data_IF_543674482909
#
_entry.id   IF_543674482909
#
_cell.length_a   1.000
_cell.length_b   1.000
_cell.length_c   1.000
_cell.angle_alpha   90.00
_cell.angle_beta   90.00
_cell.angle_gamma   90.00
#
_symmetry.space_group_name_H-M   'P 1'
#
loop_
_entity.id
_entity.type
_entity.pdbx_description
1 polymer ?
#
# COMPACT_ATOMS: atom_id res chain seq x y z
N UNK A 1 17.05 -57.37 43.87
CA UNK A 1 17.12 -56.77 42.76
C UNK A 1 16.40 -56.05 41.58
N UNK A 2 16.41 -55.00 40.90
CA UNK A 2 15.88 -54.02 40.16
C UNK A 2 16.18 -54.24 39.13
N UNK A 3 14.72 -54.36 38.31
CA UNK A 3 15.11 -54.39 36.74
C UNK A 3 15.59 -52.48 36.46
N UNK A 4 16.36 -52.67 35.55
CA UNK A 4 17.00 -51.33 34.83
C UNK A 4 15.92 -51.57 33.91
N UNK A 5 15.29 -50.08 33.65
CA UNK A 5 14.44 -49.67 32.20
C UNK A 5 15.27 -49.19 31.35
N UNK A 6 15.72 -49.32 29.98
CA UNK A 6 16.38 -48.90 28.93
C UNK A 6 15.49 -48.42 28.38
N UNK A 7 15.51 -46.85 28.61
CA UNK A 7 14.55 -46.02 27.48
C UNK A 7 15.55 -44.96 26.72
N UNK A 8 15.68 -45.73 25.95
CA UNK A 8 17.10 -45.28 24.61
C UNK A 8 16.46 -44.36 23.95
N UNK A 9 16.75 -43.06 23.48
CA UNK A 9 17.11 -42.07 22.54
C UNK A 9 16.11 -42.80 21.27
N UNK A 10 15.29 -41.94 20.87
CA UNK A 10 15.18 -41.80 19.60
C UNK A 10 14.65 -40.53 19.23
N UNK A 11 15.58 -39.29 19.84
CA UNK A 11 15.10 -37.78 19.34
C UNK A 11 16.75 -37.41 18.14
N UNK A 12 16.64 -36.94 16.85
CA UNK A 12 17.66 -36.44 16.67
C UNK A 12 17.78 -36.65 14.91
N UNK A 13 17.28 -36.51 13.79
CA UNK A 13 17.60 -36.48 12.61
C UNK A 13 17.12 -36.20 11.63
N UNK A 14 15.97 -35.32 11.79
CA UNK A 14 14.96 -34.92 10.91
C UNK A 14 14.93 -33.22 10.59
N UNK A 15 16.02 -32.90 11.35
CA UNK A 15 15.98 -31.48 11.19
C UNK A 15 17.54 -30.97 10.76
N UNK A 16 18.02 -31.45 10.12
CA UNK A 16 19.69 -31.30 9.45
C UNK A 16 19.42 -31.64 7.68
N UNK A 17 18.52 -31.95 7.13
CA UNK A 17 18.01 -31.90 5.67
C UNK A 17 17.65 -30.66 4.80
N UNK A 18 16.29 -29.84 5.68
CA UNK A 18 15.86 -28.97 5.14
C UNK A 18 16.43 -27.29 5.35
N UNK A 19 17.75 -27.47 5.81
CA UNK A 19 18.19 -26.10 5.31
C UNK A 19 19.72 -26.41 4.66
N UNK A 20 19.59 -27.17 3.84
CA UNK A 20 20.56 -27.06 2.81
C UNK A 20 20.08 -26.71 1.08
N UNK A 21 18.78 -26.55 1.59
CA UNK A 21 18.19 -26.44 -0.22
C UNK A 21 17.35 -25.44 -0.39
N UNK A 22 17.56 -24.58 -0.30
CA UNK A 22 16.56 -22.43 -0.26
C UNK A 22 15.33 -23.10 -1.23
N UNK A 23 14.13 -22.31 -1.38
CA UNK A 23 13.23 -22.25 -1.85
C UNK A 23 13.17 -22.72 -3.12
N UNK A 24 12.54 -23.25 -3.70
CA UNK A 24 12.26 -23.51 -5.40
C UNK A 24 11.91 -22.01 -5.86
N UNK A 25 10.59 -21.58 -5.32
CA UNK A 25 9.92 -20.27 -5.23
C UNK A 25 9.83 -19.02 -4.04
N UNK A 26 10.25 -18.25 -4.57
CA UNK A 26 10.46 -17.11 -4.00
C UNK A 26 10.04 -16.17 -3.87
N UNK A 27 9.56 -15.57 -3.05
CA UNK A 27 8.77 -13.53 -3.07
C UNK A 27 9.75 -13.25 -2.05
N UNK A 28 11.11 -12.72 -2.34
CA UNK A 28 12.09 -11.88 -1.39
C UNK A 28 11.19 -9.99 -1.37
N UNK A 29 10.90 -9.69 -0.26
CA UNK A 29 10.66 -8.68 0.69
C UNK A 29 12.04 -7.91 1.43
N UNK A 30 12.37 -6.55 0.14
CA UNK A 30 13.20 -5.94 1.11
C UNK A 30 12.89 -4.46 1.96
N UNK A 31 12.82 -5.17 2.97
CA UNK A 31 12.89 -4.24 4.16
C UNK A 31 13.59 -2.96 4.16
N UNK A 32 14.62 -2.73 3.75
CA UNK A 32 15.13 -1.51 3.33
C UNK A 32 14.80 -0.56 2.64
N UNK A 33 13.71 -1.44 1.22
CA UNK A 33 13.23 -0.64 0.47
C UNK A 33 11.79 0.15 1.05
N UNK A 34 11.19 -1.17 1.85
CA UNK A 34 10.09 -0.43 2.43
C UNK A 34 10.35 1.06 3.55
N UNK A 35 11.53 0.80 4.05
CA UNK A 35 12.13 1.96 5.20
C UNK A 35 12.41 3.16 4.02
N UNK A 36 13.19 3.06 3.02
CA UNK A 36 13.11 4.10 2.34
C UNK A 36 11.87 4.54 1.79
N UNK A 37 10.99 3.92 1.44
CA UNK A 37 9.40 4.50 0.86
C UNK A 37 8.80 5.43 1.89
N UNK A 38 9.05 4.98 3.14
CA UNK A 38 8.03 5.68 4.40
C UNK A 38 8.34 6.71 4.19
N UNK A 39 10.15 6.82 4.37
CA UNK A 39 10.88 8.17 4.64
C UNK A 39 10.54 9.10 3.27
N UNK A 40 10.27 8.50 2.34
CA UNK A 40 10.02 9.56 0.98
C UNK A 40 8.81 9.98 0.78
N UNK A 41 7.85 8.98 1.02
CA UNK A 41 6.43 9.19 1.53
C UNK A 41 6.07 10.27 2.68
N UNK A 42 6.79 10.39 3.80
CA UNK A 42 7.05 11.60 4.75
C UNK A 42 7.18 12.42 4.29
N UNK A 43 8.47 12.83 3.49
CA UNK A 43 8.79 13.95 3.09
C UNK A 43 7.42 14.87 2.12
N UNK A 44 6.93 13.79 1.61
CA UNK A 44 5.55 14.41 0.57
C UNK A 44 4.44 14.65 1.29
N UNK A 45 4.28 14.07 2.78
CA UNK A 45 3.22 13.90 3.71
C UNK A 45 3.33 15.89 4.32
N UNK A 46 4.73 16.02 4.38
CA UNK A 46 5.38 17.49 5.35
C UNK A 46 4.47 17.48 6.57
N UNK A 47 3.50 17.95 7.04
CA UNK A 47 3.39 18.07 8.59
C UNK A 47 2.21 17.38 8.91
N UNK A 48 1.81 16.65 7.58
CA UNK A 48 0.84 14.98 8.27
C UNK A 48 1.26 14.41 8.56
N UNK A 49 0.55 13.34 9.24
CA UNK A 49 0.88 12.13 10.03
C UNK A 49 0.61 10.73 8.87
N UNK A 50 1.48 10.05 8.76
CA UNK A 50 1.36 9.06 8.17
C UNK A 50 0.93 7.45 8.34
N UNK A 51 -0.04 7.08 8.08
CA UNK A 51 -0.81 6.00 8.67
C UNK A 51 -0.08 5.15 7.27
N UNK A 52 0.43 4.07 7.36
CA UNK A 52 0.94 2.87 6.51
C UNK A 52 -0.57 2.07 6.35
N UNK A 53 -0.67 1.78 5.21
CA UNK A 53 -1.98 0.57 4.59
C UNK A 53 -1.42 -0.58 4.73
N UNK A 54 -1.20 -1.40 5.24
CA UNK A 54 -1.08 -2.62 5.57
C UNK A 54 -1.95 -4.27 5.08
N UNK A 55 -3.15 -3.82 4.45
CA UNK A 55 -3.80 -4.67 4.06
C UNK A 55 -3.84 -5.44 3.40
N UNK A 56 -4.51 -6.85 3.13
CA UNK A 56 -4.24 -8.11 2.53
C UNK A 56 -2.58 -8.74 2.79
N UNK A 57 -2.43 -8.86 3.94
CA UNK A 57 -0.94 -9.32 4.26
C UNK A 57 0.23 -8.32 3.85
N UNK A 58 -0.24 -7.32 3.61
CA UNK A 58 0.73 -5.84 3.77
C UNK A 58 0.69 -5.91 2.25
N UNK A 59 -0.22 -5.95 1.03
CA UNK A 59 -0.25 -6.47 -0.25
C UNK A 59 0.76 -7.73 -0.59
N UNK A 60 0.43 -8.29 0.51
CA UNK A 60 1.42 -9.89 -0.03
C UNK A 60 2.60 -9.87 0.30
N UNK A 61 3.68 -8.50 1.10
CA UNK A 61 5.02 -8.53 1.50
C UNK A 61 4.86 -8.83 2.55
N UNK A 62 3.88 -9.47 3.44
CA UNK A 62 3.73 -9.72 5.19
C UNK A 62 4.04 -8.79 6.18
N UNK A 63 2.05 -8.92 6.26
CA UNK A 63 1.72 -7.56 7.60
C UNK A 63 2.09 -6.82 8.34
N UNK A 64 3.03 -7.97 9.38
CA UNK A 64 3.59 -8.18 10.54
C UNK A 64 5.31 -7.19 10.14
N UNK A 65 5.59 -7.96 9.49
CA UNK A 65 7.18 -7.46 8.91
C UNK A 65 7.32 -5.75 8.46
N UNK A 66 6.46 -5.71 7.38
CA UNK A 66 6.31 -4.16 6.66
C UNK A 66 5.80 -2.78 8.19
N UNK A 67 4.64 -3.57 8.74
CA UNK A 67 4.04 -3.01 10.21
C UNK A 67 5.41 -2.26 10.81
N UNK A 68 6.54 -3.24 11.19
CA UNK A 68 7.25 -2.60 11.97
C UNK A 68 8.49 -2.08 11.63
N UNK A 69 8.59 -2.41 9.84
CA UNK A 69 9.27 -1.71 9.11
C UNK A 69 8.58 -0.14 9.14
N UNK A 70 7.56 -0.15 8.65
CA UNK A 70 6.67 1.34 8.30
C UNK A 70 6.82 1.98 9.51
N UNK A 71 6.44 1.51 11.15
CA UNK A 71 6.72 2.14 12.18
C UNK A 71 7.73 2.42 12.66
N UNK A 72 9.67 1.71 12.39
CA UNK A 72 10.59 2.05 12.47
C UNK A 72 10.94 3.47 11.41
N UNK A 73 10.33 3.42 10.06
CA UNK A 73 10.71 4.36 9.58
C UNK A 73 10.37 5.75 9.62
N UNK A 74 8.95 5.70 10.42
CA UNK A 74 8.59 7.12 10.80
C UNK A 74 6.88 7.05 10.54
N UNK A 75 5.66 6.08 10.18
CA UNK A 75 4.55 5.70 9.93
C UNK A 75 4.82 5.66 11.91
N UNK A 76 3.27 6.76 11.58
CA UNK A 76 2.56 6.93 12.94
C UNK A 76 1.55 6.23 13.49
N UNK A 77 1.01 5.30 12.24
CA UNK A 77 -0.16 4.31 12.28
C UNK A 77 -0.42 3.01 11.03
N UNK A 78 -1.19 2.41 11.28
CA UNK A 78 -1.30 1.66 10.75
C UNK A 78 -3.10 0.90 10.08
N UNK A 79 -3.33 0.87 8.82
CA UNK A 79 -4.44 1.07 8.65
C UNK A 79 -4.98 -0.57 8.19
N UNK A 80 -5.73 -0.87 7.69
CA UNK A 80 -5.95 -2.30 7.60
C UNK A 80 -7.55 -2.51 7.24
N UNK A 81 -7.89 -3.78 6.41
CA UNK A 81 -9.46 -3.66 6.23
C UNK A 81 -10.10 -4.26 6.86
N UNK A 82 -9.63 -5.85 7.38
CA UNK A 82 -10.34 -6.12 8.50
C UNK A 82 -10.13 -5.69 10.25
N UNK A 83 -11.37 -6.65 11.11
CA UNK A 83 -10.74 -6.46 12.29
C UNK A 83 -10.03 -8.04 12.41
N UNK A 84 -9.91 -8.89 12.03
CA UNK A 84 -8.96 -10.14 11.63
C UNK A 84 -7.81 -9.51 11.61
N UNK A 85 -7.54 -8.83 10.36
CA UNK A 85 -6.23 -8.52 10.03
C UNK A 85 -5.39 -7.37 11.06
N UNK A 86 -6.12 -6.33 11.52
CA UNK A 86 -5.78 -6.21 12.87
C UNK A 86 -5.53 -6.88 14.47
N UNK A 87 -6.08 -7.64 14.27
CA UNK A 87 -6.13 -8.68 15.59
C UNK A 87 -4.77 -9.22 15.23
N UNK A 88 -4.22 -9.73 14.09
CA UNK A 88 -2.56 -10.28 13.86
C UNK A 88 -1.78 -9.72 14.40
N UNK A 89 -1.62 -8.56 13.80
CA UNK A 89 -0.95 -7.14 14.21
C UNK A 89 -0.68 -6.98 16.10
N UNK A 90 -1.81 -6.95 16.29
CA UNK A 90 -2.10 -7.14 17.55
C UNK A 90 -1.27 -8.46 18.41
N UNK A 91 -1.75 -9.51 17.80
CA UNK A 91 -1.14 -11.01 18.16
C UNK A 91 0.78 -10.96 18.19
N UNK A 92 0.62 -10.20 17.13
CA UNK A 92 2.30 -10.29 17.18
C UNK A 92 3.26 -8.70 18.00
N UNK A 93 2.29 -8.15 18.96
CA UNK A 93 2.40 -6.95 19.68
C UNK A 93 3.27 -5.59 19.15
N UNK A 94 2.39 -5.46 18.15
CA UNK A 94 2.26 -4.31 17.56
C UNK A 94 1.13 -3.51 18.80
N UNK A 95 1.52 -2.33 18.98
CA UNK A 95 0.64 -1.10 20.02
C UNK A 95 0.76 -0.04 19.20
N UNK A 96 1.08 0.41 18.61
CA UNK A 96 0.47 1.23 17.64
C UNK A 96 -1.10 2.07 17.06
N UNK A 97 -1.70 2.60 16.76
CA UNK A 97 -2.99 2.36 17.00
C UNK A 97 -3.27 2.08 15.00
N UNK A 98 -4.03 0.82 15.10
CA UNK A 98 -4.94 0.21 14.17
C UNK A 98 -5.92 0.90 13.88
N UNK A 99 -6.12 1.35 12.38
CA UNK A 99 -7.47 1.58 11.72
C UNK A 99 -7.87 0.22 11.23
N UNK A 100 -9.28 -0.59 11.50
CA UNK A 100 -9.94 -1.29 10.27
C UNK A 100 -11.27 -0.43 9.85
N UNK A 101 -11.17 -0.44 8.72
CA UNK A 101 -12.59 0.06 8.38
C UNK A 101 -13.23 -0.96 6.65
N UNK A 102 -13.54 -1.86 6.93
CA UNK A 102 -14.82 -3.35 6.22
C UNK A 102 -14.61 -4.31 6.66
N UNK A 103 -16.09 -4.30 7.73
CA UNK A 103 -16.44 -5.16 8.25
C UNK A 103 -18.28 -4.88 8.14
N UNK A 104 -18.91 -6.35 8.41
CA UNK A 104 -20.06 -6.59 8.58
C UNK A 104 -20.84 -5.90 9.52
N UNK A 105 -21.88 -6.05 9.48
CA UNK A 105 -22.76 -5.57 11.00
C UNK A 105 -22.58 -6.31 12.33
N UNK A 106 -22.14 -7.43 11.74
CA UNK A 106 -22.19 -9.39 12.13
C UNK A 106 -20.40 -9.27 12.90
N UNK A 107 -19.61 -8.65 12.44
CA UNK A 107 -18.14 -8.28 12.85
C UNK A 107 -17.79 -8.49 14.08
N UNK A 108 -16.77 -8.70 14.65
CA UNK A 108 -16.06 -9.32 16.09
C UNK A 108 -16.38 -8.05 16.98
N UNK A 109 -16.65 -7.16 17.06
CA UNK A 109 -16.27 -5.58 17.18
C UNK A 109 -16.35 -5.74 19.09
N UNK A 110 -16.49 -6.89 19.58
CA UNK A 110 -15.95 -6.57 20.92
C UNK A 110 -14.53 -7.29 21.05
N UNK A 111 -13.91 -7.79 20.51
CA UNK A 111 -12.20 -8.10 20.24
C UNK A 111 -11.70 -6.90 19.89
N UNK A 112 -12.34 -6.28 18.61
CA UNK A 112 -11.39 -5.39 18.22
C UNK A 112 -11.82 -4.33 19.86
N UNK A 113 -12.47 -3.86 20.39
CA UNK A 113 -12.51 -2.88 21.59
C UNK A 113 -11.63 -3.33 22.67
N UNK A 114 -11.66 -4.74 22.75
CA UNK A 114 -10.76 -5.10 23.51
C UNK A 114 -9.52 -4.60 23.50
N UNK A 115 -8.79 -5.15 22.17
CA UNK A 115 -7.58 -5.06 21.85
C UNK A 115 -6.98 -3.58 20.95
N UNK A 116 -7.85 -2.79 21.26
CA UNK A 116 -7.64 -1.11 21.13
C UNK A 116 -7.20 -0.62 19.67
N UNK A 117 -8.13 -1.85 18.61
CA UNK A 117 -8.53 -1.54 17.37
C UNK A 117 -9.72 -0.38 17.06
N UNK A 118 -8.94 0.83 16.56
CA UNK A 118 -9.81 1.81 15.55
C UNK A 118 -10.71 1.18 15.07
N UNK A 119 -12.09 1.55 14.98
CA UNK A 119 -13.48 1.03 13.64
C UNK A 119 -13.84 1.96 13.12
N UNK A 120 -13.84 2.12 11.87
CA UNK A 120 -14.45 2.66 10.66
C UNK A 120 -15.78 2.55 10.72
N UNK A 121 -16.60 3.79 10.92
CA UNK A 121 -17.97 2.61 10.66
C UNK A 121 -18.84 3.85 9.57
N UNK A 122 -19.09 3.21 8.87
CA UNK A 122 -19.40 3.28 7.06
C UNK A 122 -21.34 3.71 7.07
N UNK A 123 -21.49 3.41 8.36
CA UNK A 123 -23.40 3.44 8.43
C UNK A 123 -24.02 3.40 9.87
N UNK A 124 -25.33 4.08 9.43
CA UNK A 124 -25.93 4.23 11.38
C UNK A 124 -25.90 2.67 12.02
N UNK A 125 -26.29 1.96 10.88
CA UNK A 125 -26.69 0.31 11.31
C UNK A 125 -25.21 -0.39 12.09
N UNK A 126 -23.66 -0.20 11.46
CA UNK A 126 -22.57 -0.61 12.21
C UNK A 126 -22.54 0.34 13.46
N UNK A 127 -22.64 1.76 13.07
CA UNK A 127 -22.56 2.46 14.83
C UNK A 127 -23.52 1.83 15.37
N UNK A 128 -24.35 1.54 15.38
CA UNK A 128 -25.28 0.69 16.15
C UNK A 128 -25.15 -0.58 17.14
N UNK A 129 -24.46 -1.43 15.87
CA UNK A 129 -23.61 -2.72 16.09
C UNK A 129 -22.49 -2.49 17.44
N UNK A 130 -21.31 -1.53 16.98
CA UNK A 130 -20.73 -0.87 17.82
C UNK A 130 -20.78 -0.59 19.10
N UNK A 131 -21.75 0.40 19.12
CA UNK A 131 -22.73 0.91 20.31
C UNK A 131 -22.99 -0.32 21.35
N UNK A 132 -24.10 -1.42 20.74
CA UNK A 132 -24.17 -2.65 21.42
C UNK A 132 -23.02 -3.59 22.30
N UNK A 133 -21.75 -3.88 21.03
CA UNK A 133 -20.88 -4.56 21.37
C UNK A 133 -20.07 -3.86 23.00
N UNK A 134 -19.82 -2.04 22.78
CA UNK A 134 -19.32 -1.41 23.83
C UNK A 134 -20.36 -1.27 25.37
N UNK A 135 -21.20 -1.56 24.89
CA UNK A 135 -22.50 -1.67 25.92
C UNK A 135 -22.28 -2.92 26.45
N UNK A 136 -22.30 -4.23 25.88
CA UNK A 136 -21.79 -5.35 26.57
C UNK A 136 -20.32 -5.38 27.29
N UNK A 137 -19.32 -4.49 26.80
CA UNK A 137 -18.20 -4.73 27.57
C UNK A 137 -17.83 -3.91 28.40
N UNK A 138 -18.89 -2.76 28.80
CA UNK A 138 -18.62 -1.70 29.85
C UNK A 138 -17.75 -0.61 29.54
N UNK A 139 -16.78 -0.43 27.95
CA UNK A 139 -16.03 0.33 27.64
C UNK A 139 -15.76 0.71 26.26
N UNK A 140 -15.76 1.72 26.17
CA UNK A 140 -16.14 2.77 24.76
C UNK A 140 -15.31 2.23 23.42
N UNK A 141 -15.84 2.44 22.31
CA UNK A 141 -15.14 1.99 21.31
C UNK A 141 -14.61 3.34 20.76
N UNK A 142 -13.34 3.28 20.31
CA UNK A 142 -12.73 4.09 19.63
C UNK A 142 -13.27 3.85 17.82
N UNK A 143 -13.90 4.71 17.22
CA UNK A 143 -14.49 5.18 16.18
C UNK A 143 -13.83 6.19 15.48
N UNK A 144 -13.90 5.75 14.21
CA UNK A 144 -13.68 6.84 12.84
C UNK A 144 -14.77 6.87 11.78
N UNK A 145 -15.02 8.40 11.53
CA UNK A 145 -15.92 8.16 10.64
C UNK A 145 -16.03 8.06 9.29
N UNK A 146 -16.73 7.46 8.46
CA UNK A 146 -16.45 7.23 6.99
C UNK A 146 -17.39 7.94 5.95
N UNK A 147 -16.87 9.22 5.90
CA UNK A 147 -18.13 9.87 4.91
C UNK A 147 -18.31 9.25 3.27
N UNK A 148 -18.63 8.92 2.82
CA UNK A 148 -19.25 9.11 0.80
C UNK A 148 -19.20 10.13 0.65
N UNK A 149 -17.80 11.00 0.07
CA UNK A 149 -18.27 12.43 -0.85
C UNK A 149 -18.19 12.46 -1.54
N UNK A 150 -18.04 10.95 -2.54
CA UNK A 150 -18.36 11.08 -4.20
C UNK A 150 -17.93 9.47 -4.89
N UNK A 151 -17.54 8.91 -4.12
CA UNK A 151 -16.94 7.66 -4.75
C UNK A 151 -17.92 6.59 -4.92
N UNK A 152 -19.06 6.59 -4.00
CA UNK A 152 -20.13 5.90 -3.92
C UNK A 152 -20.01 4.14 -3.85
N UNK A 153 -19.13 4.04 -3.01
CA UNK A 153 -18.64 2.58 -2.71
C UNK A 153 -19.04 2.23 -1.22
N UNK A 154 -18.49 2.92 -0.36
CA UNK A 154 -18.64 2.94 0.89
C UNK A 154 -18.45 3.97 1.84
N UNK A 155 -19.17 4.34 3.14
CA UNK A 155 -19.49 5.44 4.00
C UNK A 155 -20.96 5.76 4.02
N UNK A 156 -20.79 6.70 4.53
CA UNK A 156 -22.29 7.06 5.16
C UNK A 156 -23.06 8.07 3.83
N UNK A 157 -23.58 7.40 3.30
CA UNK A 157 -24.32 8.73 2.36
C UNK A 157 -24.97 9.73 2.92
N UNK A 158 -25.31 10.75 2.10
CA UNK A 158 -25.99 11.92 2.12
C UNK A 158 -27.30 11.93 2.63
N UNK A 159 -28.26 10.93 2.09
CA UNK A 159 -29.43 10.32 2.88
C UNK A 159 -29.35 9.81 4.19
N UNK A 160 -28.28 9.12 4.50
CA UNK A 160 -28.38 8.81 6.09
C UNK A 160 -27.30 9.62 7.07
N UNK A 161 -26.65 10.50 6.64
CA UNK A 161 -26.08 11.58 6.97
C UNK A 161 -26.15 12.58 8.56
N UNK A 162 -27.71 13.24 8.16
CA UNK A 162 -28.40 13.55 9.47
C UNK A 162 -28.59 12.56 10.47
N UNK A 163 -29.24 11.00 10.22
CA UNK A 163 -29.22 10.41 11.18
C UNK A 163 -28.32 9.68 11.97
N UNK A 164 -27.13 9.52 11.23
CA UNK A 164 -25.30 9.42 11.39
C UNK A 164 -25.21 10.57 12.75
N UNK A 165 -25.28 11.77 13.19
CA UNK A 165 -24.71 12.31 13.48
C UNK A 165 -25.62 12.59 14.66
N UNK A 166 -27.00 12.03 14.33
CA UNK A 166 -27.76 12.03 16.14
C UNK A 166 -27.45 10.68 16.79
N UNK A 167 -27.13 9.40 15.89
CA UNK A 167 -26.37 8.57 16.39
C UNK A 167 -25.67 8.52 16.82
N UNK A 168 -24.60 9.03 16.43
CA UNK A 168 -22.95 9.82 16.81
C UNK A 168 -23.45 10.38 18.55
N UNK A 169 -23.84 11.88 18.24
CA UNK A 169 -24.13 12.05 19.34
C UNK A 169 -24.93 11.47 20.59
N UNK A 170 -26.18 10.67 20.55
CA UNK A 170 -26.70 9.95 21.52
C UNK A 170 -25.45 8.88 21.99
N UNK A 171 -24.65 8.14 21.37
CA UNK A 171 -23.68 7.17 21.09
C UNK A 171 -22.97 8.23 22.55
N UNK A 172 -21.99 8.89 22.28
CA UNK A 172 -21.03 9.88 22.94
C UNK A 172 -22.17 10.18 24.13
N UNK A 173 -23.21 10.82 24.37
CA UNK A 173 -23.59 11.59 25.54
C UNK A 173 -24.09 9.92 26.50
N UNK A 174 -23.93 8.72 25.97
CA UNK A 174 -24.04 7.21 26.88
C UNK A 174 -22.85 6.88 26.93
N UNK A 175 -21.88 7.41 26.57
CA UNK A 175 -20.42 7.14 26.83
C UNK A 175 -19.98 5.89 26.19
N UNK A 176 -20.64 5.35 25.42
CA UNK A 176 -20.00 4.42 24.24
C UNK A 176 -19.46 4.26 23.15
N UNK A 177 -19.08 5.32 22.67
CA UNK A 177 -17.73 5.59 21.62
C UNK A 177 -16.85 7.05 22.11
N UNK A 178 -15.83 6.69 21.11
CA UNK A 178 -15.02 7.97 21.38
C UNK A 178 -14.78 8.59 19.86
N UNK A 179 -15.25 9.51 19.15
CA UNK A 179 -15.22 9.75 17.47
C UNK A 179 -13.81 9.84 17.64
N UNK A 180 -12.75 9.79 16.88
CA UNK A 180 -11.68 10.02 17.24
C UNK A 180 -11.38 10.58 15.45
N UNK A 181 -11.37 10.59 14.43
CA UNK A 181 -11.55 10.82 13.42
C UNK A 181 -12.86 10.69 11.95
N UNK A 182 -12.47 11.70 11.15
CA UNK A 182 -13.28 11.56 10.17
C UNK A 182 -12.56 11.24 8.64
N UNK A 183 -13.27 10.63 7.79
CA UNK A 183 -11.90 10.24 7.13
C UNK A 183 -13.24 9.83 5.27
N UNK A 184 -12.19 9.95 4.43
CA UNK A 184 -12.77 9.70 2.97
C UNK A 184 -12.04 9.15 2.21
N UNK A 185 -12.52 8.39 1.14
CA UNK A 185 -11.54 7.93 -0.37
C UNK A 185 -12.23 8.90 -1.69
N UNK A 186 -11.12 8.87 -1.95
CA UNK A 186 -11.31 9.47 -3.40
C UNK A 186 -11.24 8.90 -4.83
N UNK A 187 -12.24 9.02 -5.77
CA UNK A 187 -12.44 8.01 -6.89
C UNK A 187 -11.42 8.09 -8.31
N UNK A 188 -11.01 9.63 -7.96
CA UNK A 188 -9.78 9.64 -9.13
C UNK A 188 -8.66 10.29 -8.72
N UNK A 189 -8.30 9.25 -7.64
CA UNK A 189 -7.07 9.93 -7.37
C UNK A 189 -5.77 9.87 -8.34
N UNK A 190 -5.82 8.77 -9.04
CA UNK A 190 -5.07 8.64 -10.02
C UNK A 190 -4.94 9.66 -11.20
N UNK A 191 -5.72 10.29 -11.52
CA UNK A 191 -6.12 11.70 -12.75
C UNK A 191 -6.26 13.08 -11.41
N UNK A 192 -5.12 13.57 -10.94
CA UNK A 192 -4.61 14.70 -10.46
C UNK A 192 -5.22 15.50 -10.44
N UNK A 193 -5.69 16.45 -11.84
CA UNK A 193 -6.50 17.68 -12.01
C UNK A 193 -7.90 17.06 -11.93
N UNK A 194 -8.50 16.10 -11.65
CA UNK A 194 -10.44 15.72 -12.10
C UNK A 194 -10.27 16.42 -11.52
N UNK A 195 -11.85 17.12 -11.66
CA UNK A 195 -12.73 18.14 -10.81
C UNK A 195 -13.41 17.58 -9.69
N UNK A 196 -13.86 16.20 -9.71
CA UNK A 196 -14.33 15.61 -8.58
C UNK A 196 -13.53 15.34 -7.55
N UNK A 197 -12.18 15.52 -7.55
CA UNK A 197 -11.52 15.85 -6.49
C UNK A 197 -11.71 16.78 -6.02
N UNK A 198 -11.43 17.96 -6.18
CA UNK A 198 -11.65 19.25 -5.75
C UNK A 198 -13.57 19.52 -4.38
N UNK A 199 -14.46 18.24 -5.63
CA UNK A 199 -15.66 18.65 -4.90
C UNK A 199 -15.57 17.49 -3.64
N UNK A 200 -14.60 16.50 -3.70
CA UNK A 200 -14.80 15.86 -2.80
C UNK A 200 -13.93 16.04 -1.27
N UNK A 201 -13.12 17.09 -1.71
CA UNK A 201 -12.26 17.66 -0.99
C UNK A 201 -13.31 18.43 0.02
N UNK A 202 -14.64 19.60 -0.61
CA UNK A 202 -15.50 20.34 -0.10
C UNK A 202 -16.47 19.85 0.60
N UNK A 203 -16.76 18.59 0.44
CA UNK A 203 -17.48 17.78 0.94
C UNK A 203 -16.94 16.84 2.02
N UNK A 204 -15.67 16.80 2.17
CA UNK A 204 -14.85 16.47 3.61
C UNK A 204 -15.29 17.50 4.21
N UNK A 205 -14.87 18.48 3.62
CA UNK A 205 -15.04 19.67 4.79
C UNK A 205 -16.08 20.13 5.49
N UNK A 206 -17.17 19.93 4.58
CA UNK A 206 -18.78 20.47 4.89
C UNK A 206 -18.97 19.42 6.06
N UNK A 207 -18.67 17.84 5.71
CA UNK A 207 -18.84 16.72 6.69
C UNK A 207 -18.32 17.25 7.98
N UNK A 208 -16.80 17.60 7.93
CA UNK A 208 -16.37 17.70 8.97
C UNK A 208 -16.68 18.91 10.04
N UNK A 209 -17.41 20.02 9.33
CA UNK A 209 -17.80 20.96 9.73
C UNK A 209 -19.24 20.60 10.93
N UNK A 210 -20.07 19.60 10.09
CA UNK A 210 -21.21 19.24 10.26
C UNK A 210 -21.29 18.23 11.73
N UNK A 211 -20.01 17.61 11.72
CA UNK A 211 -19.21 16.45 13.00
C UNK A 211 -19.35 17.74 14.18
N UNK A 212 -18.59 18.84 13.76
CA UNK A 212 -18.05 19.87 14.92
C UNK A 212 -19.22 20.39 15.49
N UNK A 213 -20.45 20.84 14.49
CA UNK A 213 -21.55 21.94 14.77
C UNK A 213 -22.42 20.92 15.69
N UNK A 214 -22.38 19.59 15.81
CA UNK A 214 -22.55 18.47 16.92
C UNK A 214 -21.88 18.12 18.13
N UNK A 215 -20.85 18.98 18.26
CA UNK A 215 -20.18 19.61 19.32
C UNK A 215 -19.04 18.19 19.53
N UNK A 216 -18.70 17.56 18.46
CA UNK A 216 -17.65 16.95 18.47
C UNK A 216 -16.66 17.80 18.08
N UNK A 217 -14.99 16.65 18.64
CA UNK A 217 -13.71 17.77 17.64
C UNK A 217 -12.78 16.26 17.32
N UNK A 218 -12.71 15.96 16.29
CA UNK A 218 -11.98 14.81 15.57
C UNK A 218 -11.03 15.12 15.32
N UNK A 219 -9.52 14.67 16.15
CA UNK A 219 -8.51 14.73 16.39
C UNK A 219 -8.07 14.43 15.23
N UNK A 220 -8.51 13.73 14.25
CA UNK A 220 -7.96 13.89 12.40
C UNK A 220 -8.73 13.62 11.66
N UNK A 221 -8.67 13.96 10.81
CA UNK A 221 -9.40 14.17 9.25
C UNK A 221 -8.22 13.77 7.95
N UNK A 222 -8.93 12.98 7.23
CA UNK A 222 -7.80 12.18 6.03
C UNK A 222 -8.53 11.63 4.90
N UNK A 223 -7.84 12.04 3.93
CA UNK A 223 -8.64 11.70 2.77
C UNK A 223 -7.30 11.17 1.76
N UNK A 224 -6.01 11.65 1.71
CA UNK A 224 -5.11 11.25 0.55
C UNK A 224 -4.60 9.78 0.75
N UNK A 225 -5.01 9.02 -0.40
CA UNK A 225 -4.23 7.47 -0.27
C UNK A 225 -2.79 7.82 -1.29
N UNK A 226 -2.53 6.96 -1.59
CA UNK A 226 -1.00 6.87 -2.04
C UNK A 226 -0.50 8.28 -3.20
N UNK A 227 -1.66 8.38 -4.65
CA UNK A 227 -2.06 8.91 -5.54
C UNK A 227 -1.86 10.31 -5.30
N UNK A 228 -2.97 10.74 -3.78
CA UNK A 228 -3.05 11.96 -3.99
C UNK A 228 -1.79 12.38 -2.68
N UNK A 229 -1.02 11.51 -1.94
CA UNK A 229 -0.12 12.00 -1.22
C UNK A 229 0.92 12.57 -1.79
N UNK A 230 1.30 11.58 -3.17
CA UNK A 230 2.69 11.99 -3.70
C UNK A 230 2.06 13.79 -5.32
N UNK A 231 0.53 13.72 -5.15
CA UNK A 231 0.49 13.92 -6.20
C UNK A 231 -0.69 15.78 -5.85
N UNK A 232 -1.00 15.65 -4.87
CA UNK A 232 -2.11 16.65 -4.29
C UNK A 232 -1.52 16.91 -2.49
N UNK A 233 -0.74 18.02 -2.56
CA UNK A 233 -0.51 18.33 -0.71
C UNK A 233 -1.38 18.92 -0.66
N UNK A 234 -2.84 19.58 -1.37
CA UNK A 234 -4.01 20.21 -0.70
C UNK A 234 -4.58 19.23 -0.12
N UNK A 235 -4.93 18.37 -0.17
CA UNK A 235 -5.57 16.81 0.30
C UNK A 235 -5.14 16.62 1.46
N UNK A 236 -4.18 16.81 2.40
CA UNK A 236 -3.38 16.20 3.50
C UNK A 236 -3.71 15.86 4.56
N UNK A 237 -4.56 17.42 4.63
CA UNK A 237 -5.46 17.71 5.90
C UNK A 237 -4.22 16.95 7.55
N UNK A 238 -5.13 16.47 8.19
CA UNK A 238 -4.35 15.78 9.32
C UNK A 238 -3.03 14.53 9.29
N UNK A 239 -3.27 13.61 7.97
CA UNK A 239 -3.35 12.11 8.08
C UNK A 239 -3.28 12.11 6.29
N UNK A 240 -1.97 11.33 6.15
CA UNK A 240 -1.91 10.76 4.91
C UNK A 240 -2.07 8.76 4.47
N UNK A 241 -2.57 8.48 3.47
CA UNK A 241 -2.79 7.02 3.96
C UNK A 241 -2.34 6.34 2.40
N UNK A 242 -0.97 6.26 2.38
CA UNK A 242 -0.22 5.33 1.21
C UNK A 242 -0.45 3.69 1.47
N UNK A 243 -1.19 3.53 0.65
CA UNK A 243 -0.80 1.81 0.63
C UNK A 243 0.45 1.35 -0.45
N UNK A 244 -0.06 1.28 -1.96
CA UNK A 244 0.91 0.92 -2.73
C UNK A 244 2.43 1.44 -3.06
N UNK A 245 2.46 2.45 -2.59
CA UNK A 245 3.47 3.34 -2.81
C UNK A 245 4.80 3.17 -1.48
N UNK A 246 4.06 2.46 -0.62
CA UNK A 246 4.93 1.93 0.39
C UNK A 246 6.11 0.53 0.22
N UNK A 247 4.85 0.62 -1.14
CA UNK A 247 5.97 -1.06 -1.69
C UNK A 247 6.53 -0.63 -2.89
N UNK A 248 6.30 0.72 -3.09
CA UNK A 248 7.98 0.88 -4.05
C UNK A 248 7.25 1.12 -5.61
N UNK A 249 5.70 0.95 -5.85
CA UNK A 249 4.91 0.90 -6.56
C UNK A 249 4.55 2.54 -7.06
N UNK A 250 4.77 2.97 -7.78
CA UNK A 250 4.34 4.29 -8.43
C UNK A 250 2.53 4.10 -8.96
N UNK A 251 1.83 4.94 -7.20
CA UNK A 251 0.28 4.54 -7.72
C UNK A 251 0.11 5.65 -8.99
N UNK A 252 0.53 6.73 -10.12
CA UNK A 252 0.22 7.01 -10.76
C UNK A 252 2.11 6.95 -12.37
N UNK A 253 1.98 5.48 -12.65
CA UNK A 253 3.35 5.53 -13.28
C UNK A 253 3.85 6.19 -14.42
N UNK A 254 2.70 6.79 -15.30
CA UNK A 254 2.78 8.19 -16.17
C UNK A 254 3.80 9.43 -15.84
N UNK A 255 3.50 9.43 -14.60
CA UNK A 255 4.20 10.72 -13.31
C UNK A 255 5.49 10.57 -13.16
N UNK A 256 5.85 9.35 -13.42
CA UNK A 256 7.38 8.57 -12.83
C UNK A 256 7.28 8.02 -11.72
N UNK A 257 8.12 7.76 -11.12
CA UNK A 257 8.64 6.85 -10.15
C UNK A 257 8.50 7.31 -8.41
N UNK A 258 8.93 8.51 -8.12
CA UNK A 258 8.83 9.52 -7.10
C UNK A 258 9.60 9.30 -6.49
N UNK A 259 11.00 8.82 -6.86
CA UNK A 259 12.00 8.17 -5.89
C UNK A 259 11.92 6.82 -4.97
N UNK A 260 10.67 5.92 -5.12
CA UNK A 260 10.30 4.87 -4.33
C UNK A 260 11.32 3.87 -4.94
N UNK A 261 11.31 2.60 -4.40
CA UNK A 261 11.90 1.38 -4.44
C UNK A 261 11.30 0.45 -4.62
N UNK A 262 11.12 -0.46 -5.15
CA UNK A 262 9.90 -1.60 -5.54
C UNK A 262 10.70 -2.90 -4.37
N UNK A 263 9.70 -3.23 -3.90
CA UNK A 263 9.80 -4.01 -2.58
C UNK A 263 10.09 -5.41 -2.92
N UNK A 264 9.36 -5.78 -3.34
CA UNK A 264 9.09 -6.85 -4.02
C UNK A 264 10.06 -7.66 -5.21
N UNK A 265 10.48 -9.20 -5.14
CA UNK A 265 11.61 -9.45 -5.98
C UNK A 265 10.63 -10.62 -6.00
N UNK A 266 9.96 -11.38 -7.48
CA UNK A 266 9.58 -13.25 -7.22
C UNK A 266 10.84 -13.23 -8.45
N UNK A 267 11.34 -14.29 -7.76
CA UNK A 267 12.31 -15.61 -8.54
C UNK A 267 12.07 -17.18 -7.73
N UNK A 268 12.54 -17.52 -9.13
CA UNK A 268 12.65 -19.22 -8.60
C UNK A 268 13.88 -19.66 -9.59
N UNK A 269 14.13 -21.32 -9.12
CA UNK A 269 14.72 -21.98 -9.26
C UNK A 269 14.55 -22.61 -10.71
N UNK A 270 15.75 -22.84 -11.65
CA UNK A 270 15.52 -23.87 -13.27
C UNK A 270 16.14 -25.41 -12.15
N UNK A 271 14.52 -25.54 -12.77
CA UNK A 271 14.43 -26.81 -11.87
C UNK A 271 14.79 -28.37 -13.16
N UNK A 272 14.74 -27.64 -14.48
CA UNK A 272 15.07 -28.89 -15.92
C UNK A 272 15.69 -27.69 -16.98
N UNK A 273 16.73 -28.52 -17.33
CA UNK A 273 17.03 -27.84 -18.57
C UNK A 273 17.00 -28.77 -20.11
N UNK A 274 16.22 -28.46 -20.80
CA UNK A 274 15.91 -29.25 -22.04
C UNK A 274 16.48 -29.20 -23.47
N UNK A 275 16.67 -29.67 -24.38
CA UNK A 275 17.08 -29.21 -25.79
C UNK A 275 15.48 -29.74 -26.44
N UNK A 276 15.32 -29.56 -27.47
CA UNK A 276 13.95 -29.18 -27.88
C UNK A 276 14.36 -29.08 -29.53
N UNK A 277 13.85 -29.94 -30.48
CA UNK A 277 14.26 -29.67 -31.72
C UNK A 277 13.43 -28.47 -32.42
N UNK A 278 13.87 -28.07 -33.82
CA UNK A 278 12.87 -27.13 -34.78
C UNK A 278 11.76 -28.29 -34.60
N UNK A 279 10.82 -27.10 -34.91
CA UNK A 279 9.40 -27.48 -35.83
C UNK A 279 8.80 -28.40 -34.40
N UNK A 280 9.16 -28.76 -33.11
CA UNK A 280 8.32 -29.17 -32.21
C UNK A 280 7.58 -28.27 -31.31
N UNK A 281 6.52 -28.64 -31.19
CA UNK A 281 5.66 -27.80 -30.20
C UNK A 281 5.83 -28.04 -28.91
N UNK A 282 5.33 -26.45 -28.15
CA UNK A 282 6.08 -26.36 -26.08
C UNK A 282 4.73 -26.48 -25.61
N UNK A 283 4.71 -27.26 -24.81
CA UNK A 283 3.50 -27.06 -23.38
C UNK A 283 1.89 -26.87 -24.00
N UNK A 284 0.96 -27.32 -23.28
CA UNK A 284 -0.26 -27.12 -24.22
C UNK A 284 -1.12 -26.03 -25.33
N UNK A 285 -1.33 -27.30 -25.95
CA UNK A 285 -2.12 -26.64 -27.26
C UNK A 285 -1.22 -26.36 -28.14
N UNK A 286 0.41 -26.58 -27.99
CA UNK A 286 1.62 -26.07 -28.80
C UNK A 286 1.58 -24.64 -29.43
N UNK A 287 0.95 -23.99 -28.58
CA UNK A 287 0.59 -22.63 -29.03
C UNK A 287 2.63 -21.29 -29.47
N UNK A 288 3.13 -22.27 -29.16
CA UNK A 288 4.38 -21.95 -29.21
C UNK A 288 4.99 -23.28 -29.96
N UNK A 289 5.86 -22.95 -31.29
CA UNK A 289 6.61 -24.47 -31.60
C UNK A 289 8.17 -23.77 -31.85
N UNK A 290 8.74 -24.67 -31.71
CA UNK A 290 10.26 -23.83 -32.00
C UNK A 290 10.80 -24.02 -33.32
N UNK A 291 10.97 -22.62 -33.35
CA UNK A 291 11.71 -21.90 -34.41
C UNK A 291 12.68 -22.53 -35.31
N UNK A 292 13.88 -23.37 -34.59
CA UNK A 292 14.70 -24.19 -34.43
C UNK A 292 15.29 -24.96 -33.47
N UNK A 293 16.20 -25.48 -33.48
CA UNK A 293 16.51 -25.83 -32.15
C UNK A 293 17.09 -25.30 -31.35
N UNK A 294 16.33 -25.60 -30.15
CA UNK A 294 16.72 -24.62 -29.26
C UNK A 294 16.89 -25.37 -27.11
N UNK A 295 17.15 -24.69 -26.65
CA UNK A 295 16.97 -24.89 -25.06
C UNK A 295 16.34 -24.58 -24.46
N UNK A 296 15.34 -25.44 -23.71
CA UNK A 296 14.55 -24.93 -22.57
C UNK A 296 14.88 -25.25 -21.13
N UNK A 297 14.65 -23.92 -20.61
CA UNK A 297 14.76 -23.99 -19.04
C UNK A 297 13.31 -24.03 -18.27
N UNK A 298 13.03 -25.18 -17.52
CA UNK A 298 11.87 -25.09 -16.51
C UNK A 298 11.95 -24.06 -15.28
N UNK A 299 11.34 -23.67 -14.95
CA UNK A 299 10.44 -23.08 -14.01
C UNK A 299 9.22 -22.94 -13.06
N UNK A 300 9.46 -23.39 -11.87
CA UNK A 300 8.36 -24.38 -11.16
C UNK A 300 7.38 -23.73 -10.43
N UNK A 301 7.14 -22.37 -12.00
CA UNK A 301 6.08 -21.58 -10.80
C UNK A 301 4.80 -21.53 -12.19
N UNK A 302 3.37 -21.50 -11.44
CA UNK A 302 2.78 -21.62 -12.36
C UNK A 302 1.27 -20.73 -12.24
N UNK A 303 0.23 -20.59 -12.09
CA UNK A 303 -1.02 -20.38 -12.53
C UNK A 303 -1.96 -20.51 -10.72
N UNK A 304 -1.17 -21.22 -10.26
CA UNK A 304 -1.25 -21.51 -9.02
C UNK A 304 -0.87 -21.06 -7.74
N UNK A 305 0.40 -20.25 -8.49
CA UNK A 305 1.53 -19.42 -7.49
C UNK A 305 1.25 -17.71 -8.12
N UNK A 306 0.10 -17.54 -8.91
CA UNK A 306 -0.06 -16.10 -8.96
C UNK A 306 0.24 -15.26 -10.66
N UNK A 307 0.83 -16.54 -11.58
CA UNK A 307 1.39 -16.14 -12.44
C UNK A 307 0.34 -16.35 -13.57
N UNK A 308 -0.19 -14.98 -13.87
CA UNK A 308 -1.86 -15.42 -14.78
C UNK A 308 -1.56 -15.65 -16.13
N UNK A 309 -2.32 -17.01 -16.33
CA UNK A 309 -2.27 -17.54 -17.12
C UNK A 309 -2.59 -16.58 -18.70
N UNK A 310 -2.98 -15.61 -18.47
CA UNK A 310 -2.73 -14.52 -19.72
C UNK A 310 -1.29 -14.05 -20.06
N UNK A 311 -0.82 -14.02 -19.21
CA UNK A 311 0.63 -13.61 -19.58
C UNK A 311 1.40 -14.74 -20.65
N UNK A 312 1.16 -15.61 -20.97
CA UNK A 312 1.41 -17.01 -21.37
C UNK A 312 2.18 -16.62 -22.64
N UNK A 313 3.04 -16.49 -23.15
CA UNK A 313 4.24 -15.97 -24.13
C UNK A 313 4.01 -14.43 -24.37
N UNK A 314 3.75 -14.09 -23.40
CA UNK A 314 3.92 -12.53 -23.32
C UNK A 314 4.84 -11.51 -22.31
N UNK A 315 5.66 -12.45 -21.94
CA UNK A 315 6.42 -11.73 -20.58
C UNK A 315 7.96 -12.63 -20.52
N UNK A 316 8.85 -11.72 -20.04
CA UNK A 316 10.26 -12.19 -19.95
C UNK A 316 10.83 -12.49 -18.61
N UNK A 317 11.38 -12.95 -18.64
CA UNK A 317 12.55 -13.29 -17.24
C UNK A 317 13.79 -13.22 -17.00
N UNK A 318 14.39 -12.49 -16.13
CA UNK A 318 15.92 -12.28 -16.21
C UNK A 318 16.23 -13.53 -15.51
N UNK A 319 17.65 -14.66 -16.79
CA UNK A 319 18.18 -15.28 -16.40
C UNK A 319 19.15 -15.64 -17.43
N UNK A 320 20.37 -15.93 -16.20
CA UNK A 320 21.61 -15.76 -16.83
C UNK A 320 22.13 -15.06 -17.67
N UNK A 321 22.03 -13.54 -17.05
CA UNK A 321 22.54 -12.54 -17.07
C UNK A 321 21.76 -11.44 -18.42
N UNK A 322 20.43 -12.55 -19.11
CA UNK A 322 19.93 -11.46 -20.19
C UNK A 322 18.47 -12.01 -19.93
N UNK A 323 17.35 -11.10 -20.52
CA UNK A 323 15.76 -10.51 -20.46
C UNK A 323 15.63 -12.22 -21.55
N UNK A 324 14.74 -13.39 -21.14
CA UNK A 324 14.56 -13.96 -21.82
C UNK A 324 12.89 -14.39 -21.62
N UNK A 325 12.32 -14.93 -23.14
CA UNK A 325 11.17 -15.15 -22.94
C UNK A 325 10.58 -16.23 -22.86
N UNK A 326 9.58 -16.06 -21.90
CA UNK A 326 8.52 -17.14 -21.79
C UNK A 326 7.82 -17.42 -22.80
N UNK A 327 7.78 -19.10 -22.89
CA UNK A 327 7.49 -19.64 -24.21
C UNK A 327 6.35 -20.92 -24.09
N UNK A 328 5.42 -20.98 -24.90
CA UNK A 328 4.10 -21.99 -24.60
C UNK A 328 3.04 -21.48 -23.68
N UNK A 329 2.36 -22.37 -22.70
CA UNK A 329 1.52 -21.80 -22.36
C UNK A 329 1.56 -22.18 -20.91
N UNK A 330 1.27 -21.08 -20.21
CA UNK A 330 1.53 -21.45 -18.41
C UNK A 330 0.94 -22.40 -17.82
N UNK A 331 1.25 -23.61 -17.37
CA UNK A 331 0.51 -24.42 -16.90
C UNK A 331 0.23 -24.17 -15.47
N UNK A 332 -0.24 -25.17 -14.20
CA UNK A 332 -0.52 -25.16 -13.47
C UNK A 332 0.29 -24.28 -11.95
N UNK A 333 1.81 -25.29 -12.43
CA UNK A 333 2.86 -25.23 -11.57
C UNK A 333 4.17 -25.13 -12.04
N UNK A 334 4.10 -24.51 -13.79
CA UNK A 334 5.55 -24.32 -14.25
C UNK A 334 5.07 -23.32 -15.69
N UNK A 335 6.53 -23.06 -15.83
CA UNK A 335 6.54 -22.26 -16.89
C UNK A 335 7.96 -22.46 -18.14
N UNK A 336 7.57 -22.49 -19.09
CA UNK A 336 8.82 -22.72 -19.84
C UNK A 336 9.55 -21.13 -20.57
N UNK A 337 11.24 -21.06 -20.69
CA UNK A 337 11.75 -19.90 -21.10
C UNK A 337 12.75 -20.35 -22.25
N UNK A 338 12.92 -19.73 -23.17
CA UNK A 338 13.39 -20.19 -24.46
C UNK A 338 15.19 -19.56 -23.87
N UNK A 339 16.19 -20.52 -24.07
CA UNK A 339 16.91 -20.32 -23.72
C UNK A 339 18.07 -19.72 -25.27
N UNK A 340 17.53 -20.20 -26.46
CA UNK A 340 18.49 -20.42 -27.42
C UNK A 340 19.03 -21.83 -27.78
N UNK A 341 19.35 -21.94 -28.59
CA UNK A 341 20.08 -22.87 -29.34
C UNK A 341 20.89 -24.05 -28.42
N UNK A 342 21.74 -22.80 -27.46
CA UNK A 342 23.22 -23.24 -27.40
C UNK A 342 23.10 -23.12 -25.29
N UNK A 343 21.57 -22.89 -25.31
CA UNK A 343 21.47 -22.21 -23.57
C UNK A 343 22.11 -21.69 -23.18
N UNK A 344 23.36 -20.97 -23.42
CA UNK A 344 23.87 -19.59 -22.74
C UNK A 344 24.38 -20.40 -21.36
N UNK A 345 24.54 -21.37 -21.00
CA UNK A 345 25.54 -21.96 -20.37
C UNK A 345 24.58 -22.08 -18.76
N UNK A 346 23.00 -21.90 -18.84
CA UNK A 346 22.12 -21.56 -17.86
C UNK A 346 21.97 -23.33 -17.20
N UNK A 347 21.97 -23.28 -16.00
CA UNK A 347 21.85 -24.94 -15.75
C UNK A 347 20.64 -24.65 -14.88
N UNK A 348 20.34 -26.33 -14.28
CA UNK A 348 19.82 -26.16 -12.95
C UNK A 348 20.08 -25.57 -12.01
N UNK A 349 19.27 -25.38 -10.89
CA UNK A 349 19.44 -24.57 -9.88
C UNK A 349 19.96 -23.20 -9.94
N UNK A 350 20.11 -22.64 -11.39
CA UNK A 350 20.25 -21.28 -11.60
C UNK A 350 18.86 -20.46 -11.05
N UNK A 351 18.86 -18.75 -10.92
CA UNK A 351 17.79 -18.28 -10.21
C UNK A 351 17.72 -17.26 -11.45
N UNK A 352 15.69 -17.87 -11.76
CA UNK A 352 15.21 -16.50 -13.01
C UNK A 352 14.30 -16.39 -12.13
N UNK A 353 14.69 -14.38 -12.01
CA UNK A 353 13.78 -13.58 -11.35
C UNK A 353 12.57 -13.17 -12.24
N UNK A 354 11.69 -13.25 -12.32
CA UNK A 354 10.08 -12.74 -12.78
C UNK A 354 9.67 -11.34 -13.01
N UNK A 355 9.90 -10.74 -11.82
CA UNK A 355 10.09 -9.22 -11.99
C UNK A 355 10.79 -9.09 -10.45
N UNK A 356 11.51 -7.72 -10.27
CA UNK A 356 11.93 -7.20 -9.22
C UNK A 356 12.32 -5.65 -9.31
N UNK A 357 12.88 -5.04 -8.65
CA UNK A 357 13.09 -3.42 -8.77
C UNK A 357 13.94 -3.15 -9.80
N UNK A 358 14.80 -3.90 -10.96
CA UNK A 358 14.93 -3.70 -12.24
C UNK A 358 16.95 -3.55 -11.87
N UNK A 359 17.60 -4.07 -10.74
CA UNK A 359 18.77 -3.25 -10.54
C UNK A 359 19.49 -4.41 -11.35
N UNK A 360 19.29 -5.75 -11.41
CA UNK A 360 19.48 -6.57 -12.58
C UNK A 360 19.38 -6.86 -14.01
N UNK A 361 18.45 -5.84 -14.31
CA UNK A 361 18.03 -5.80 -15.46
C UNK A 361 16.73 -6.56 -15.61
N UNK A 362 15.95 -7.05 -14.60
CA UNK A 362 15.00 -7.88 -14.72
C UNK A 362 13.40 -7.14 -15.00
N UNK A 363 12.50 -7.71 -15.55
CA UNK A 363 11.05 -6.64 -15.51
C UNK A 363 10.85 -6.27 -14.13
N UNK A 364 9.87 -5.42 -14.21
CA UNK A 364 8.83 -5.01 -13.13
C UNK A 364 7.70 -5.49 -13.20
N UNK A 365 7.49 -5.28 -11.51
CA UNK A 365 5.80 -5.98 -11.59
C UNK A 365 4.55 -4.75 -12.65
N UNK A 366 4.71 -3.58 -12.93
CA UNK A 366 4.17 -2.85 -14.13
C UNK A 366 4.16 -3.50 -15.46
N UNK A 367 5.01 -4.26 -15.83
CA UNK A 367 5.21 -4.50 -17.15
C UNK A 367 4.64 -6.10 -17.06
N UNK A 368 3.71 -6.64 -16.25
CA UNK A 368 3.35 -7.19 -15.83
C UNK A 368 1.39 -6.73 -16.29
N UNK A 369 1.66 -6.03 -15.66
CA UNK A 369 -0.03 -5.17 -15.28
C UNK A 369 -0.64 -4.54 -16.66
N UNK A 370 0.71 -4.06 -17.63
CA UNK A 370 0.56 -3.22 -18.98
C UNK A 370 -0.21 -4.49 -19.97
N UNK A 371 1.10 -5.36 -19.73
CA UNK A 371 0.53 -6.63 -20.62
C UNK A 371 -0.67 -7.48 -20.26
N UNK A 372 -1.44 -7.08 -19.13
CA UNK A 372 -2.66 -7.76 -18.58
C UNK A 372 -3.67 -6.74 -18.42
N UNK A 373 -3.60 -5.75 -19.18
CA UNK A 373 -4.49 -4.57 -18.64
C UNK A 373 -5.37 -4.14 -17.68
N UNK A 374 -4.67 -4.29 -16.98
CA UNK A 374 -4.64 -4.10 -14.88
C UNK A 374 -3.41 -3.38 -14.39
N UNK A 375 -3.74 -2.76 -12.85
CA UNK A 375 -2.76 -2.93 -12.69
C UNK A 375 -1.81 -3.54 -11.76
N UNK A 376 0.03 -2.89 -11.24
CA UNK A 376 0.14 -3.60 -10.51
C UNK A 376 0.14 -4.07 -9.17
N UNK A 377 -1.33 -3.32 -8.41
CA UNK A 377 -1.70 -3.82 -6.99
C UNK A 377 -2.21 -5.75 -7.74
N UNK A 378 -2.58 -5.69 -8.40
CA UNK A 378 -3.12 -7.00 -8.70
C UNK A 378 -1.98 -8.42 -8.93
N UNK A 379 -0.85 -7.87 -9.41
CA UNK A 379 0.10 -8.94 -9.66
C UNK A 379 1.04 -8.98 -8.29
N UNK A 380 1.20 -7.96 -7.65
CA UNK A 380 1.84 -8.13 -6.34
C UNK A 380 1.06 -8.61 -5.00
N UNK A 381 -0.28 -8.73 -4.91
CA UNK A 381 -1.02 -8.90 -4.04
C UNK A 381 -1.48 -10.97 -4.45
N UNK A 382 -1.53 -10.94 -6.00
CA UNK A 382 -1.92 -12.23 -6.45
C UNK A 382 -0.86 -13.27 -5.93
N UNK A 383 0.60 -12.63 -5.49
CA UNK A 383 1.95 -13.83 -5.51
C UNK A 383 1.22 -14.60 -4.41
N UNK A 384 1.50 -16.08 -4.40
CA UNK A 384 0.86 -17.10 -3.71
C UNK A 384 1.16 -18.45 -3.81
N UNK A 385 0.03 -19.44 -3.29
CA UNK A 385 0.47 -20.75 -3.30
C UNK A 385 1.93 -21.17 -2.42
N UNK A 386 2.92 -21.97 -3.26
CA UNK A 386 3.81 -22.84 -2.92
C UNK A 386 5.13 -21.36 -2.67
N UNK A 387 4.76 -20.23 -3.33
CA UNK A 387 5.81 -19.04 -3.09
C UNK A 387 6.22 -19.03 -1.54
N UNK A 388 7.14 -18.97 -1.78
CA UNK A 388 7.72 -19.16 0.02
C UNK A 388 8.11 -17.30 0.35
N UNK A 389 7.51 -17.00 1.07
CA UNK A 389 8.24 -15.29 1.79
C UNK A 389 9.38 -14.89 1.90
N UNK A 390 10.06 -14.68 1.69
CA UNK A 390 11.79 -14.20 2.58
C UNK A 390 11.70 -12.48 2.46
N UNK A 391 12.17 -12.39 3.52
CA UNK A 391 13.27 -10.91 3.79
C UNK A 391 14.32 -10.87 4.24
N UNK A 392 14.72 -9.63 3.20
CA UNK A 392 16.06 -8.93 3.47
C UNK A 392 16.32 -7.31 3.86
N UNK A 393 16.99 -6.99 4.04
CA UNK A 393 17.65 -5.71 4.73
C UNK A 393 16.94 -5.88 6.48
N UNK A 394 17.54 -5.11 7.41
CA UNK A 394 16.92 -5.03 8.42
C UNK A 394 15.94 -3.81 8.84
N UNK A 395 15.28 -2.62 7.61
CA UNK A 395 14.45 -2.26 7.93
C UNK A 395 14.69 -0.73 8.95
N UNK A 396 15.79 -0.86 9.18
CA UNK A 396 16.63 0.35 9.74
C UNK A 396 17.58 1.41 9.17
N UNK A 397 17.50 2.70 9.69
CA UNK A 397 18.02 3.95 9.49
C UNK A 397 19.81 3.32 9.99
N UNK A 398 20.34 4.05 8.66
CA UNK A 398 21.63 3.85 8.69
C UNK A 398 22.35 4.77 9.58
N UNK A 399 21.43 5.87 10.19
CA UNK A 399 22.05 6.78 10.67
C UNK A 399 21.28 6.64 12.43
N UNK A 400 21.07 5.80 12.85
CA UNK A 400 20.80 5.27 13.83
C UNK A 400 22.22 5.26 14.75
N UNK A 401 23.79 4.95 14.27
CA UNK A 401 24.76 4.91 15.16
C UNK A 401 25.29 6.24 15.28
N UNK A 402 24.47 7.66 15.03
CA UNK A 402 25.20 8.74 15.63
C UNK A 402 23.99 9.22 16.87
N UNK A 403 23.32 9.21 17.10
CA UNK A 403 22.33 9.62 18.64
C UNK A 403 21.80 8.68 19.47
N UNK A 404 22.82 7.88 20.05
CA UNK A 404 22.74 6.96 21.30
C UNK A 404 22.48 8.54 22.39
N UNK A 405 22.32 9.71 22.13
CA UNK A 405 22.09 11.00 23.24
C UNK A 405 21.13 11.87 23.01
N UNK A 406 20.12 11.52 22.14
CA UNK A 406 19.18 12.35 22.30
C UNK A 406 17.64 11.63 23.57
N UNK A 407 17.93 11.49 24.54
CA UNK A 407 16.87 11.13 25.14
C UNK A 407 15.60 12.42 25.14
N UNK A 408 14.55 11.59 24.49
CA UNK A 408 13.11 12.16 24.41
C UNK A 408 12.22 12.54 25.73
N UNK A 409 12.48 13.39 26.34
CA UNK A 409 11.34 13.63 27.71
C UNK A 409 10.14 12.86 27.33
N UNK A 410 9.52 11.93 28.06
CA UNK A 410 8.02 11.48 28.43
C UNK A 410 7.65 12.47 29.10
N UNK A 411 6.87 13.04 27.99
CA UNK A 411 5.56 14.14 28.63
C UNK A 411 4.42 12.97 29.47
N UNK A 412 4.47 13.44 30.78
CA UNK A 412 3.48 12.65 31.46
C UNK A 412 1.97 13.77 32.03
N UNK A 413 1.30 13.10 31.20
CA UNK A 413 -0.34 13.85 31.25
C UNK A 413 -0.57 13.82 32.25
N UNK A 414 -0.43 14.73 32.94
CA UNK A 414 -1.27 14.90 34.55
C UNK A 414 -2.19 16.31 34.46
N UNK A 415 -3.59 16.00 34.23
CA UNK A 415 -4.26 16.79 34.53
C UNK A 415 -4.52 17.92 35.58
N UNK A 416 -4.55 19.47 35.14
CA UNK A 416 -5.11 20.23 36.04
C UNK A 416 -5.98 21.36 34.82
N UNK A 417 -7.33 21.63 35.39
CA UNK A 417 -8.09 22.37 34.69
C UNK A 417 -7.30 23.98 35.40
N UNK A 418 -7.37 24.65 34.67
CA UNK A 418 -7.77 25.97 34.96
C UNK A 418 -7.21 27.04 33.72
N UNK A 419 -7.92 27.97 33.22
CA UNK A 419 -7.54 28.61 31.90
C UNK A 419 -6.93 30.11 31.80
N UNK A 420 -5.74 30.25 30.85
CA UNK A 420 -5.34 31.50 30.31
C UNK A 420 -4.31 31.03 29.37
N UNK A 421 -4.17 31.40 28.10
CA UNK A 421 -3.44 31.70 27.32
C UNK A 421 -2.57 33.39 27.68
N UNK A 422 -1.70 33.38 27.51
CA UNK A 422 -0.90 34.48 27.67
C UNK A 422 0.79 33.75 26.40
N UNK A 423 0.63 34.83 25.60
CA UNK A 423 2.09 34.73 24.57
C UNK A 423 2.85 35.73 25.48
N UNK A 424 4.20 35.08 25.76
CA UNK A 424 4.95 35.93 26.62
C UNK A 424 6.56 36.01 25.03
N UNK A 425 6.31 37.27 24.13
CA UNK A 425 7.38 37.25 23.72
C UNK A 425 8.66 38.25 24.16
N UNK A 426 9.33 37.41 24.57
CA UNK A 426 10.53 37.97 24.91
C UNK A 426 11.81 38.36 23.59
N UNK A 427 11.84 39.76 23.72
CA UNK A 427 12.78 40.80 23.19
C UNK A 427 13.84 40.86 24.03
N UNK A 428 15.31 40.71 23.48
CA UNK A 428 16.01 41.60 23.92
C UNK A 428 17.32 40.91 23.26
N UNK A 429 18.85 41.65 22.97
CA UNK A 429 18.79 43.55 22.10
C UNK A 429 20.30 43.14 21.43
N UNK A 430 20.23 44.09 21.19
CA UNK A 430 21.35 44.60 20.49
C UNK A 430 22.33 44.65 19.04
N UNK A 431 22.28 45.45 18.35
CA UNK A 431 22.71 46.17 17.03
C UNK A 431 23.95 46.60 17.28
N UNK A 432 24.32 47.52 16.36
CA UNK A 432 24.28 48.15 15.41
C UNK A 432 25.47 47.86 13.84
N UNK A 433 24.98 48.54 12.64
CA UNK A 433 25.80 49.18 11.71
C UNK A 433 24.88 49.05 10.81
N UNK A 434 24.57 50.45 9.98
CA UNK A 434 24.45 51.33 9.22
C UNK A 434 25.37 51.10 7.55
N UNK A 435 24.51 50.95 6.18
CA UNK A 435 24.48 52.39 5.41
C UNK A 435 23.74 51.97 4.58
N UNK A 436 23.03 52.88 3.89
CA UNK A 436 22.48 53.68 2.79
C UNK A 436 22.52 52.53 1.25
N UNK A 437 21.91 52.84 0.51
CA UNK A 437 20.76 53.41 -0.25
C UNK A 437 20.87 53.49 -1.82
N UNK A 438 19.42 54.12 -1.87
CA UNK A 438 18.80 54.51 -3.35
C UNK A 438 18.50 52.96 -4.24
N UNK A 439 17.14 53.10 -4.23
CA UNK A 439 16.10 54.13 -5.07
C UNK A 439 15.37 53.78 -6.46
N UNK A 440 14.89 53.40 -7.27
CA UNK A 440 13.84 53.61 -8.15
C UNK A 440 12.77 52.85 -8.37
N UNK A 441 11.76 53.87 -8.91
CA UNK A 441 10.06 53.26 -8.87
C UNK A 441 10.37 53.59 -10.79
N UNK A 442 9.04 52.94 -11.09
CA UNK A 442 8.54 51.55 -11.94
C UNK A 442 8.27 52.47 -13.72
N UNK A 443 7.97 51.49 -14.16
CA UNK A 443 7.62 52.19 -15.17
C UNK A 443 6.22 50.51 -15.81
N UNK A 444 5.07 51.07 -15.92
CA UNK A 444 3.83 50.57 -16.77
C UNK A 444 4.04 50.15 -17.78
N UNK A 445 3.20 48.73 -18.84
CA UNK A 445 2.46 49.01 -19.84
C UNK A 445 1.45 47.84 -19.79
N UNK A 446 0.46 48.09 -19.87
CA UNK A 446 -0.23 47.20 -20.55
C UNK A 446 -0.46 47.31 -21.88
N UNK A 447 -1.82 46.99 -23.15
CA UNK A 447 -1.32 46.04 -23.63
C UNK A 447 -1.11 45.42 -24.89
N UNK A 448 -1.65 44.38 -25.64
CA UNK A 448 -2.57 44.55 -27.33
C UNK A 448 -2.77 43.02 -27.70
N UNK A 449 -4.15 43.37 -28.21
CA UNK A 449 -5.05 42.53 -28.35
C UNK A 449 -4.92 42.27 -30.09
N UNK A 450 -5.73 40.41 -30.67
CA UNK A 450 -5.99 40.22 -31.95
C UNK A 450 -5.21 39.36 -32.13
N UNK A 451 -5.66 38.07 -32.85
CA UNK A 451 -7.12 38.39 -34.12
C UNK A 451 -8.07 36.79 -34.18
N UNK A 452 -9.00 36.76 -34.23
CA UNK A 452 -9.91 35.17 -34.71
C UNK A 452 -9.62 35.07 -35.93
N UNK A 453 -9.59 33.42 -36.45
CA UNK A 453 -9.94 33.05 -37.22
C UNK A 453 -10.87 31.63 -37.13
N UNK A 454 -12.21 31.85 -37.59
CA UNK A 454 -13.27 30.83 -37.66
C UNK A 454 -13.04 29.74 -38.83
N UNK A 455 -13.45 28.75 -38.36
CA UNK A 455 -13.69 27.43 -39.44
C UNK A 455 -14.43 26.89 -38.99
N UNK A 456 -15.83 26.79 -39.62
CA UNK A 456 -16.96 25.71 -39.20
C UNK A 456 -16.49 24.71 -40.35
N UNK A 457 -16.82 23.74 -40.48
CA UNK A 457 -17.27 22.29 -41.52
C UNK A 457 -18.04 21.43 -40.72
N UNK A 458 -19.66 21.47 -41.44
CA UNK A 458 -20.72 20.53 -41.27
C UNK A 458 -21.03 19.11 -41.22
N UNK A 459 -21.67 19.13 -40.24
CA UNK A 459 -22.47 17.87 -40.36
C UNK A 459 -23.20 17.12 -41.89
N UNK A 460 -22.77 15.77 -42.09
CA UNK A 460 -23.39 14.89 -42.69
C UNK A 460 -24.13 13.96 -42.16
N UNK A 461 -25.37 13.89 -41.20
CA UNK A 461 -26.27 13.07 -41.23
C UNK A 461 -26.36 11.63 -42.68
N UNK A 462 -26.29 10.29 -42.22
CA UNK A 462 -26.75 9.41 -43.57
C UNK A 462 -27.44 7.99 -42.67
N UNK A 463 -28.76 8.21 -42.89
CA UNK A 463 -29.35 7.06 -42.37
C UNK A 463 -29.66 5.90 -43.28
N UNK A 464 -30.29 4.86 -42.75
CA UNK A 464 -30.61 3.51 -43.32
C UNK A 464 -29.19 2.10 -43.81
N UNK A 465 -29.96 1.21 -43.45
CA UNK A 465 -31.57 0.52 -42.77
C UNK A 465 -30.83 -1.17 -42.95
N UNK A 466 -31.76 -2.04 -42.39
CA UNK A 466 -32.00 -3.39 -42.15
C UNK A 466 -31.42 -4.39 -43.29
N UNK A 467 -30.90 -5.38 -41.94
CA UNK A 467 -30.49 -6.81 -42.62
C UNK A 467 -30.17 -7.78 -41.58
#
# INVERSE_FOLDING_TARGET
MPRKSTEGACRGKASRLEDAVGPQTEAVVDLDAIAHNVRVLREFAGDAALMAVIKADGYNHGAVAVARTALSAGARELGVTTIAEALVLREAGITAPVLAWLHGVDADFSSAIRSDVEIGVSSPRHLAAVVDAARVLGQPATVTLKVDTGLNRNGVSRTEWPKMLDDLATARDEGTIRLRGVFSHLAHSDEPHHDVIDMQKQRLIDAVADVRARGFEPEVVHLSNSAATVTRPDLQFDMVRPGIAIYGLSPVPELGDFGLRPAMTLRAKVILVKKVAAGEGVSYGHQWVAPHDTTLALLPVGYADGLSRSLSGKFEVQLGGKRRQAVGRICMDQVLVDLGPDGDGVREGDTAIFFGNGDQGEPNAQAWADVLDTIHYEVVTGIRGRTVRTYIGEGRHEDCRKDEHSRWPAQRCGARLDGRRECIQDRDASGPGNLRGRGLRPHDARPQEHCAHRGRCRARSSRSGAG
#
